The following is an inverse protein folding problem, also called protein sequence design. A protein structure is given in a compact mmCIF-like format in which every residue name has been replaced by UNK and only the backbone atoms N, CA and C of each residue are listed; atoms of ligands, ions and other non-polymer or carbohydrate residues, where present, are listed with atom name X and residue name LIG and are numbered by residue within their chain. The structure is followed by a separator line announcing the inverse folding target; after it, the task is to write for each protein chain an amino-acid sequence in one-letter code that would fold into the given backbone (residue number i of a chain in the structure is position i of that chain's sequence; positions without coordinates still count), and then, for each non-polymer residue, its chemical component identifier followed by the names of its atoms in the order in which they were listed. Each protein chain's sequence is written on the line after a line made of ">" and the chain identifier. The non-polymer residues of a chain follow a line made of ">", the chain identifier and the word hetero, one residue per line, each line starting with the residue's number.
data_IF_325383616699
#
_entry.id   IF_325383616699
#
_cell.length_a   1.000
_cell.length_b   1.000
_cell.length_c   1.000
_cell.angle_alpha   90.00
_cell.angle_beta   90.00
_cell.angle_gamma   90.00
#
_symmetry.space_group_name_H-M   'P 1'
#
loop_
_entity.id
_entity.type
_entity.pdbx_description
1 polymer ?
#
# COMPACT_ATOMS: atom_id res chain seq x y z
N UNK A 1 -0.79 27.37 19.88
CA UNK A 1 -1.97 27.56 20.03
C UNK A 1 -2.51 27.79 21.66
N UNK A 2 -3.11 29.27 21.56
CA UNK A 2 -4.12 29.26 23.25
C UNK A 2 -5.12 28.61 23.37
N UNK A 3 -5.56 28.18 24.41
CA UNK A 3 -6.81 27.34 24.96
C UNK A 3 -7.59 28.22 25.46
N UNK A 4 -8.74 28.33 24.66
CA UNK A 4 -9.49 29.38 24.85
C UNK A 4 -10.19 29.33 26.01
N UNK A 5 -11.00 27.76 26.01
CA UNK A 5 -11.71 27.02 26.79
C UNK A 5 -11.33 25.83 27.21
N UNK A 6 -12.23 25.41 28.05
CA UNK A 6 -11.29 23.43 28.32
C UNK A 6 -12.37 22.73 27.77
N UNK A 7 -13.40 23.35 26.97
CA UNK A 7 -14.47 22.22 26.14
C UNK A 7 -14.61 20.76 26.41
N UNK A 8 -13.92 20.06 25.32
CA UNK A 8 -14.54 18.11 26.35
C UNK A 8 -13.71 17.94 27.15
N UNK A 9 -12.04 18.91 27.21
CA UNK A 9 -10.99 18.68 27.84
C UNK A 9 -11.72 18.62 29.51
N UNK A 10 -12.78 19.44 30.03
CA UNK A 10 -13.40 19.25 31.42
C UNK A 10 -13.98 18.56 31.59
N UNK A 11 -14.31 17.34 30.26
CA UNK A 11 -14.87 16.11 31.14
C UNK A 11 -13.70 14.75 30.99
N UNK A 12 -12.80 14.65 29.77
CA UNK A 12 -11.71 14.02 29.56
C UNK A 12 -10.52 14.54 30.31
N UNK A 13 -10.28 13.62 31.70
CA UNK A 13 -9.14 14.41 32.08
C UNK A 13 -8.14 13.91 31.59
N UNK A 14 -7.38 14.03 30.34
CA UNK A 14 -6.33 14.15 29.78
C UNK A 14 -5.38 15.12 29.26
N UNK A 15 -4.87 15.31 30.40
CA UNK A 15 -3.51 16.46 30.20
C UNK A 15 -2.85 16.20 29.27
N UNK A 16 -3.40 16.75 28.07
CA UNK A 16 -2.44 17.50 26.88
C UNK A 16 -1.58 18.18 27.82
N UNK A 17 -0.12 18.06 27.36
CA UNK A 17 0.63 19.02 27.17
C UNK A 17 1.01 19.66 26.57
N UNK A 18 0.20 20.66 26.68
CA UNK A 18 -0.20 22.02 25.56
C UNK A 18 1.20 22.70 25.75
N UNK A 19 1.97 22.64 24.94
CA UNK A 19 3.70 23.64 25.17
C UNK A 19 2.64 25.31 25.21
N UNK A 20 2.73 25.51 26.05
CA UNK A 20 2.19 26.89 26.36
C UNK A 20 3.29 27.82 26.04
N UNK A 21 2.79 28.67 24.97
CA UNK A 21 3.30 29.69 24.36
C UNK A 21 3.14 31.18 25.37
N UNK A 22 4.83 31.97 25.68
CA UNK A 22 4.28 32.76 26.67
C UNK A 22 3.91 33.91 25.65
N UNK A 23 3.08 34.88 26.50
CA UNK A 23 2.05 35.97 26.28
C UNK A 23 3.53 37.11 25.80
N UNK A 24 3.36 37.75 24.16
CA UNK A 24 3.99 38.98 24.19
C UNK A 24 3.19 39.67 24.40
N UNK A 25 3.60 41.05 23.89
CA UNK A 25 2.98 42.04 23.78
C UNK A 25 3.71 42.69 22.56
N UNK A 26 2.72 43.48 21.15
CA UNK A 26 3.41 43.91 20.17
C UNK A 26 4.60 45.21 20.29
N UNK A 27 5.92 45.08 20.67
CA UNK A 27 6.42 45.76 20.29
C UNK A 27 7.74 45.59 21.50
N UNK A 28 7.55 44.37 22.15
CA UNK A 28 8.32 44.21 22.99
C UNK A 28 9.26 43.51 22.79
N UNK A 29 11.04 43.84 23.11
CA UNK A 29 11.91 43.32 23.05
C UNK A 29 12.67 41.79 23.11
N UNK A 30 12.45 41.25 22.65
CA UNK A 30 13.27 39.81 22.89
C UNK A 30 14.49 39.32 22.24
N UNK A 31 15.30 38.96 23.66
CA UNK A 31 16.77 38.55 23.27
C UNK A 31 16.77 37.65 23.10
N UNK A 32 17.51 37.20 22.13
CA UNK A 32 17.89 35.56 21.24
C UNK A 32 18.89 35.38 22.67
N UNK A 33 18.80 33.95 23.18
CA UNK A 33 18.97 33.23 24.29
C UNK A 33 20.59 32.67 23.71
N UNK A 34 20.16 31.58 22.94
CA UNK A 34 20.75 30.47 21.74
C UNK A 34 20.20 30.40 20.43
N UNK A 35 21.22 29.97 19.39
CA UNK A 35 20.66 29.60 18.46
C UNK A 35 21.42 28.02 17.78
N UNK A 36 20.55 27.00 18.10
CA UNK A 36 20.57 26.01 17.97
C UNK A 36 20.75 25.28 16.98
N UNK A 37 21.95 24.96 16.26
CA UNK A 37 21.75 24.64 14.53
C UNK A 37 21.69 23.20 14.49
N UNK A 38 20.42 22.26 14.22
CA UNK A 38 20.34 20.88 13.77
C UNK A 38 19.98 20.70 12.60
N UNK A 39 20.25 19.71 12.19
CA UNK A 39 20.09 19.10 10.65
C UNK A 39 19.06 17.94 10.68
N UNK A 40 18.60 18.00 9.99
CA UNK A 40 16.49 17.09 9.89
C UNK A 40 17.26 17.09 8.78
N UNK A 41 16.45 15.07 8.33
CA UNK A 41 16.48 14.94 7.18
C UNK A 41 14.87 14.27 6.58
N UNK A 42 14.16 14.44 5.73
CA UNK A 42 12.97 13.81 5.67
C UNK A 42 13.38 12.44 5.72
N UNK A 43 12.28 11.85 6.57
CA UNK A 43 12.14 10.27 6.64
C UNK A 43 11.06 9.71 5.12
N UNK A 44 11.65 8.63 5.19
CA UNK A 44 10.89 7.84 3.39
C UNK A 44 9.76 7.60 4.02
N UNK A 45 8.34 7.46 3.10
CA UNK A 45 7.01 6.86 3.53
C UNK A 45 7.05 5.71 4.08
N UNK A 46 6.27 5.61 5.38
CA UNK A 46 6.16 4.64 6.12
C UNK A 46 5.73 3.11 5.19
N UNK A 47 6.20 2.09 5.59
CA UNK A 47 5.43 1.01 5.25
C UNK A 47 4.06 1.05 5.49
N UNK A 48 3.37 0.08 4.76
CA UNK A 48 1.35 -0.24 4.92
C UNK A 48 1.49 -1.39 5.92
N UNK A 49 0.75 -0.65 6.75
CA UNK A 49 0.07 -1.71 7.69
C UNK A 49 -1.14 -2.14 7.23
N UNK A 50 -1.62 -2.94 7.83
CA UNK A 50 -2.83 -4.00 7.19
C UNK A 50 -4.27 -2.62 6.78
N UNK A 51 -4.37 -2.07 7.93
CA UNK A 51 -5.63 -1.03 8.22
C UNK A 51 -4.73 -0.11 6.74
N UNK A 52 -3.86 0.64 7.07
CA UNK A 52 -3.54 1.62 5.43
C UNK A 52 -3.27 1.49 4.47
N UNK A 53 -2.97 -0.28 3.96
CA UNK A 53 -3.09 -0.42 2.86
C UNK A 53 -4.37 -0.84 2.32
N UNK A 54 -5.83 -1.24 3.13
CA UNK A 54 -6.97 -1.32 3.17
C UNK A 54 -7.49 -0.09 2.51
N UNK A 55 -6.97 1.01 3.12
CA UNK A 55 -7.47 2.28 2.94
C UNK A 55 -6.79 2.84 1.44
N UNK A 56 -5.50 2.38 1.02
CA UNK A 56 -4.76 2.76 -0.17
C UNK A 56 -5.79 2.42 -1.22
N UNK A 57 -6.44 0.85 -1.18
CA UNK A 57 -7.14 -0.15 -1.93
C UNK A 57 -8.49 0.89 -2.32
N UNK A 58 -8.94 1.16 -1.32
CA UNK A 58 -10.20 1.91 -1.39
C UNK A 58 -9.90 3.17 -2.24
N UNK A 59 -8.96 4.15 -1.69
CA UNK A 59 -8.73 4.99 -2.27
C UNK A 59 -8.97 5.00 -3.76
N UNK A 60 -8.29 4.31 -4.14
CA UNK A 60 -7.66 3.73 -6.09
C UNK A 60 -8.52 2.87 -6.28
N UNK A 61 -9.97 2.41 -5.60
CA UNK A 61 -10.96 1.95 -6.13
C UNK A 61 -10.36 0.44 -6.72
N UNK A 62 -9.71 -0.19 -5.78
CA UNK A 62 -9.43 -1.92 -6.19
C UNK A 62 -9.77 -2.15 -5.30
N UNK A 63 -10.78 -3.50 -5.37
CA UNK A 63 -11.08 -4.06 -4.63
C UNK A 63 -12.52 -3.74 -4.14
N UNK A 64 -13.40 -4.35 -3.32
CA UNK A 64 -14.60 -4.11 -2.65
C UNK A 64 -14.51 -4.56 -1.17
N UNK A 65 -15.60 -3.95 -0.57
CA UNK A 65 -15.62 -4.24 1.12
C UNK A 65 -15.41 -5.95 1.24
N UNK A 66 -16.01 -6.91 0.25
CA UNK A 66 -16.29 -8.18 0.55
C UNK A 66 -14.97 -8.84 0.24
N UNK A 67 -13.63 -8.50 -0.81
CA UNK A 67 -12.75 -8.50 -1.16
C UNK A 67 -11.23 -8.13 -0.18
N UNK A 68 -11.28 -7.02 0.64
CA UNK A 68 -10.24 -6.40 1.43
C UNK A 68 -9.14 -7.44 1.71
N UNK A 69 -10.06 -8.06 2.98
CA UNK A 69 -9.72 -9.25 3.68
C UNK A 69 -8.60 -10.36 2.66
N UNK A 70 -9.34 -10.70 1.55
CA UNK A 70 -9.03 -11.73 0.95
C UNK A 70 -7.79 -11.63 0.46
N UNK A 71 -7.81 -10.38 -0.50
CA UNK A 71 -6.36 -9.38 -0.82
C UNK A 71 -4.99 -9.86 0.09
N UNK A 72 -5.61 -8.96 1.01
CA UNK A 72 -4.79 -9.00 2.36
C UNK A 72 -3.72 -10.53 2.70
N UNK A 73 -4.97 -11.52 2.90
CA UNK A 73 -4.32 -13.08 3.21
C UNK A 73 -3.95 -13.81 2.31
N UNK A 74 -4.28 -13.39 1.23
CA UNK A 74 -3.59 -13.68 -0.14
C UNK A 74 -2.08 -13.11 -0.20
N UNK A 75 -1.51 -11.99 -0.05
CA UNK A 75 -0.22 -11.46 -0.18
C UNK A 75 0.46 -12.41 0.82
N UNK A 76 0.22 -13.05 1.89
CA UNK A 76 0.85 -13.25 3.04
C UNK A 76 0.77 -15.00 3.02
N UNK A 77 -0.39 -15.29 2.41
CA UNK A 77 -0.69 -16.84 1.82
C UNK A 77 0.65 -17.36 0.70
N UNK A 78 0.34 -16.53 -0.55
CA UNK A 78 1.56 -16.68 -1.21
C UNK A 78 3.18 -16.27 -1.05
N UNK A 79 3.44 -15.84 0.39
CA UNK A 79 4.81 -15.56 0.63
C UNK A 79 4.83 -14.25 -0.27
N UNK A 80 4.12 -13.22 -0.71
CA UNK A 80 4.85 -11.82 -1.35
C UNK A 80 5.06 -11.19 -0.62
N UNK A 81 4.44 -11.08 0.50
CA UNK A 81 4.80 -10.06 1.35
C UNK A 81 4.55 -10.67 3.04
N UNK A 82 5.39 -10.30 3.77
CA UNK A 82 5.67 -11.09 5.20
C UNK A 82 5.03 -9.52 6.48
N UNK A 83 4.17 -9.93 6.88
CA UNK A 83 3.70 -9.16 7.94
C UNK A 83 4.87 -9.15 9.44
N UNK A 84 5.57 -7.99 9.25
CA UNK A 84 6.10 -7.56 10.54
C UNK A 84 6.38 -6.02 10.70
N UNK A 85 6.23 -6.54 12.46
CA UNK A 85 6.05 -5.12 13.49
C UNK A 85 4.91 -4.40 13.06
N UNK A 86 3.61 -5.52 12.42
CA UNK A 86 2.37 -4.71 11.88
C UNK A 86 2.52 -4.04 10.67
N UNK A 87 3.16 -4.29 10.23
CA UNK A 87 3.53 -3.61 8.47
C UNK A 87 3.91 -4.30 7.45
N UNK A 88 3.69 -4.70 6.40
CA UNK A 88 4.54 -5.34 5.14
C UNK A 88 5.18 -4.96 4.83
N UNK A 89 6.33 -5.95 4.61
CA UNK A 89 7.56 -6.35 4.07
C UNK A 89 7.41 -7.00 2.79
N UNK A 90 7.88 -6.75 1.73
CA UNK A 90 8.00 -7.63 0.39
C UNK A 90 9.03 -8.34 0.65
N UNK A 91 9.02 -9.95 0.30
CA UNK A 91 9.64 -10.86 -0.29
C UNK A 91 10.23 -10.46 -1.06
N UNK A 92 11.14 -11.52 -1.48
CA UNK A 92 12.52 -11.83 -2.77
C UNK A 92 11.06 -12.19 -3.70
N UNK A 93 10.36 -13.29 -3.27
CA UNK A 93 9.67 -13.88 -4.18
C UNK A 93 8.57 -12.56 -4.69
N UNK A 94 7.94 -12.36 -3.39
CA UNK A 94 6.69 -10.78 -4.12
C UNK A 94 7.48 -9.78 -4.93
N UNK A 95 8.65 -9.41 -5.16
CA UNK A 95 9.75 -8.21 -5.45
C UNK A 95 10.02 -9.24 -7.52
N UNK A 96 10.32 -10.01 -7.13
CA UNK A 96 10.55 -11.04 -8.64
C UNK A 96 9.50 -10.79 -9.20
N UNK A 97 8.10 -11.58 -8.44
CA UNK A 97 6.91 -11.92 -9.21
C UNK A 97 6.11 -10.32 -9.88
N UNK A 98 6.13 -9.18 -9.03
CA UNK A 98 5.61 -8.44 -9.53
C UNK A 98 6.61 -7.51 -10.60
N UNK A 99 7.83 -7.69 -10.75
CA UNK A 99 8.98 -6.80 -11.82
C UNK A 99 8.42 -7.71 -12.72
N UNK A 100 8.10 -9.41 -13.42
CA UNK A 100 7.85 -9.83 -14.41
C UNK A 100 6.85 -9.70 -14.55
N UNK A 101 5.37 -9.52 -13.73
CA UNK A 101 4.31 -9.49 -14.37
C UNK A 101 4.26 -8.03 -14.85
N UNK A 102 4.63 -6.74 -14.27
CA UNK A 102 5.06 -5.30 -14.61
C UNK A 102 5.44 -5.50 -16.14
N UNK A 103 7.02 -6.66 -16.37
CA UNK A 103 7.55 -6.41 -17.80
C UNK A 103 6.53 -6.74 -18.73
N UNK A 104 5.52 -8.17 -18.80
CA UNK A 104 4.83 -9.10 -19.50
C UNK A 104 3.46 -8.37 -19.31
N UNK A 105 3.09 -7.95 -18.67
CA UNK A 105 1.68 -6.93 -18.76
C UNK A 105 1.69 -6.09 -18.01
N UNK A 106 2.50 -4.93 -18.71
CA UNK A 106 1.95 -3.74 -18.05
C UNK A 106 0.42 -2.73 -18.02
N UNK A 107 -0.27 -3.58 -19.10
CA UNK A 107 -1.41 -3.17 -18.92
C UNK A 107 -2.50 -4.01 -18.30
N UNK A 108 -2.27 -4.62 -17.74
CA UNK A 108 -2.81 -5.53 -16.92
C UNK A 108 -2.63 -5.01 -15.20
N UNK A 109 -1.27 -5.18 -15.01
CA UNK A 109 -0.75 -5.08 -13.84
C UNK A 109 -0.99 -3.47 -13.32
N UNK A 110 -2.07 -2.35 -13.25
CA UNK A 110 -2.21 -1.36 -13.52
C UNK A 110 -3.35 -0.90 -12.34
N UNK A 111 -3.21 -0.58 -11.45
CA UNK A 111 -3.86 0.56 -10.51
C UNK A 111 -5.07 1.02 -11.06
N UNK A 112 -5.36 1.61 -12.52
CA UNK A 112 -6.05 2.18 -13.38
C UNK A 112 -7.02 1.57 -13.76
N UNK A 113 -6.48 0.38 -14.59
CA UNK A 113 -6.88 -0.78 -14.80
C UNK A 113 -7.70 -1.71 -14.56
N UNK A 114 -7.11 -2.17 -13.09
CA UNK A 114 -8.14 -2.73 -12.11
C UNK A 114 -9.39 -2.49 -11.31
N UNK A 115 -8.88 -0.95 -11.27
CA UNK A 115 -10.29 -0.36 -10.33
C UNK A 115 -11.15 0.17 -12.32
N UNK A 116 -10.83 0.31 -13.25
CA UNK A 116 -11.67 0.53 -14.10
C UNK A 116 -12.27 -0.91 -14.66
N UNK A 117 -11.41 -2.41 -14.17
CA UNK A 117 -12.21 -3.19 -14.07
C UNK A 117 -13.37 -3.34 -13.29
N UNK A 118 -13.14 -3.25 -12.09
CA UNK A 118 -14.00 -3.51 -10.99
C UNK A 118 -15.47 -2.74 -10.97
N UNK A 119 -15.42 -1.35 -11.84
CA UNK A 119 -16.62 -0.31 -12.50
C UNK A 119 -17.24 -0.97 -13.60
N UNK A 120 -16.44 -1.82 -14.58
CA UNK A 120 -17.08 -2.61 -15.92
C UNK A 120 -18.29 -3.41 -14.88
N UNK A 121 -17.51 -4.04 -13.87
CA UNK A 121 -18.44 -5.59 -13.33
C UNK A 121 -19.53 -4.70 -12.96
N UNK A 122 -19.05 -3.86 -11.67
CA UNK A 122 -20.78 -3.44 -11.26
C UNK A 122 -21.85 -2.71 -12.39
N UNK A 123 -21.13 -2.10 -13.21
CA UNK A 123 -22.33 -1.95 -14.47
C UNK A 123 -22.60 -3.31 -14.95
N UNK A 124 -21.88 -4.41 -15.21
CA UNK A 124 -22.75 -5.87 -15.60
C UNK A 124 -23.65 -6.13 -14.63
N UNK A 125 -23.31 -5.90 -13.37
CA UNK A 125 -23.90 -6.40 -12.83
C UNK A 125 -25.32 -5.40 -12.30
N UNK A 126 -25.43 -4.28 -12.57
CA UNK A 126 -26.55 -2.94 -12.54
C UNK A 126 -27.28 -3.55 -14.26
N UNK A 127 -27.23 -4.38 -14.61
CA UNK A 127 -27.27 -4.66 -16.42
C UNK A 127 -27.34 -3.66 -17.51
N UNK A 128 -26.37 -2.40 -16.97
CA UNK A 128 -25.49 -1.58 -17.86
C UNK A 128 -24.50 -1.75 -19.11
N UNK A 129 -24.09 -3.10 -18.90
CA UNK A 129 -23.17 -3.94 -19.32
C UNK A 129 -23.15 -4.98 -20.39
N UNK A 130 -22.85 -5.46 -21.21
CA UNK A 130 -23.10 -6.82 -21.48
C UNK A 130 -21.63 -7.42 -21.05
N UNK A 131 -21.55 -8.43 -20.52
CA UNK A 131 -20.20 -9.53 -19.54
C UNK A 131 -19.91 -9.89 -21.13
N UNK A 132 -20.11 -10.54 -22.27
CA UNK A 132 -19.41 -11.27 -23.07
C UNK A 132 -18.30 -9.96 -23.73
N UNK A 133 -18.91 -9.08 -24.14
CA UNK A 133 -18.04 -7.92 -24.82
C UNK A 133 -17.37 -7.19 -24.37
N UNK A 134 -17.45 -7.13 -22.94
CA UNK A 134 -16.24 -6.91 -21.35
C UNK A 134 -15.45 -7.52 -21.51
N UNK A 135 -15.92 -9.05 -21.69
CA UNK A 135 -14.37 -10.24 -21.59
C UNK A 135 -13.65 -10.24 -22.95
N UNK A 136 -14.87 -10.06 -24.05
CA UNK A 136 -13.77 -10.09 -25.63
C UNK A 136 -13.16 -9.23 -25.62
N UNK A 137 -13.06 -7.62 -25.20
CA UNK A 137 -12.67 -6.44 -25.11
C UNK A 137 -11.08 -6.61 -24.47
N UNK A 138 -11.18 -6.83 -23.00
CA UNK A 138 -10.03 -7.72 -21.97
C UNK A 138 -9.00 -9.08 -23.30
N UNK A 139 -10.10 -9.82 -23.80
CA UNK A 139 -8.90 -10.78 -23.54
C UNK A 139 -8.44 -10.66 -25.21
N UNK A 140 -8.77 -9.99 -26.01
CA UNK A 140 -8.19 -9.87 -27.30
C UNK A 140 -6.76 -9.20 -26.72
N UNK A 141 -6.53 -8.91 -26.45
CA UNK A 141 -5.20 -7.73 -25.47
C UNK A 141 -4.47 -8.94 -24.80
N UNK A 142 -5.09 -8.79 -24.09
CA UNK A 142 -4.57 -9.97 -22.65
C UNK A 142 -3.49 -11.58 -23.60
N UNK A 143 -4.34 -11.80 -24.22
CA UNK A 143 -3.49 -12.61 -24.84
C UNK A 143 -2.77 -12.79 -25.77
N UNK A 144 -2.67 -11.78 -26.29
CA UNK A 144 -1.35 -11.18 -26.89
C UNK A 144 0.35 -11.11 -26.19
N UNK A 145 -0.13 -10.89 -25.05
CA UNK A 145 0.41 -10.65 -24.19
C UNK A 145 1.34 -11.72 -23.50
N UNK A 146 0.12 -12.91 -22.99
CA UNK A 146 -0.03 -14.21 -22.49
C UNK A 146 1.47 -14.76 -23.63
N UNK A 147 1.11 -14.79 -25.08
CA UNK A 147 2.02 -15.43 -26.29
C UNK A 147 3.58 -14.82 -26.12
N UNK A 148 3.86 -13.87 -25.78
CA UNK A 148 4.68 -12.52 -25.79
C UNK A 148 5.43 -13.66 -24.63
N UNK A 149 4.91 -13.28 -23.25
CA UNK A 149 5.48 -13.74 -22.22
C UNK A 149 6.14 -15.53 -22.53
N UNK A 150 5.00 -16.08 -22.84
CA UNK A 150 5.45 -17.72 -23.24
C UNK A 150 6.86 -17.95 -24.43
N UNK A 151 6.82 -17.03 -24.68
CA UNK A 151 8.12 -17.20 -25.86
C UNK A 151 9.03 -16.60 -25.46
N UNK A 152 9.06 -15.31 -24.24
CA UNK A 152 10.47 -14.43 -24.24
C UNK A 152 10.57 -14.92 -22.65
N UNK A 153 9.90 -15.28 -21.72
CA UNK A 153 9.83 -15.70 -20.11
C UNK A 153 10.83 -16.22 -20.11
N UNK A 154 12.18 -16.16 -20.00
CA UNK A 154 13.20 -17.23 -19.37
C UNK A 154 12.62 -17.47 -17.63
N UNK A 155 13.31 -19.06 -17.85
CA UNK A 155 12.58 -20.03 -16.40
C UNK A 155 13.74 -19.07 -15.20
N UNK A 156 12.89 -18.15 -14.30
CA UNK A 156 13.51 -17.80 -12.93
C UNK A 156 13.58 -18.93 -11.80
N UNK A 157 14.80 -19.11 -11.42
CA UNK A 157 14.94 -19.73 -10.24
C UNK A 157 15.58 -19.19 -9.10
N UNK A 158 14.40 -19.26 -8.13
CA UNK A 158 15.03 -18.51 -7.17
C UNK A 158 15.94 -19.37 -5.90
N UNK A 159 17.09 -18.53 -6.14
CA UNK A 159 18.05 -19.37 -4.85
C UNK A 159 17.80 -19.80 -3.91
N UNK A 160 17.59 -20.61 -3.48
CA UNK A 160 16.89 -21.48 -2.03
C UNK A 160 18.69 -21.44 -1.36
N UNK A 161 18.30 -20.58 -0.15
CA UNK A 161 19.60 -20.22 1.13
C UNK A 161 19.30 -21.48 1.59
N UNK A 162 20.78 -22.57 1.30
CA UNK A 162 20.88 -23.46 2.19
C UNK A 162 20.98 -23.45 3.54
N UNK A 163 20.15 -23.63 4.61
CA UNK A 163 20.40 -23.67 6.06
C UNK A 163 21.44 -24.30 6.42
N UNK A 164 21.93 -24.91 5.56
CA UNK A 164 23.43 -25.79 6.34
C UNK A 164 22.98 -27.19 6.82
N UNK A 165 21.94 -27.61 7.60
CA UNK A 165 21.17 -28.42 8.10
C UNK A 165 21.16 -29.26 7.04
N UNK A 166 21.51 -30.60 7.39
CA UNK A 166 21.07 -31.78 7.18
C UNK A 166 19.93 -32.24 7.76
N UNK A 167 19.25 -32.66 6.49
CA UNK A 167 17.76 -33.41 6.52
C UNK A 167 18.32 -35.15 7.35
N UNK A 168 17.73 -34.94 8.52
CA UNK A 168 18.01 -36.23 9.38
C UNK A 168 17.28 -37.16 8.84
N UNK A 169 16.53 -37.60 7.86
CA UNK A 169 15.90 -38.78 7.08
C UNK A 169 16.68 -38.86 5.67
N UNK A 170 17.37 -38.03 5.57
CA UNK A 170 18.27 -38.38 4.50
C UNK A 170 19.78 -37.89 4.28
#
# INVERSE_FOLDING_TARGET
>A
SKLLFNGFLAVLKEKEKVKSVPEFEVGEDAKIKSIDEEQHFTQPPARYSEAKLIAELEDLGIGRPSTYATIVDTLQKRYYAKLQNKVFTPTELGTLVSKITEEYFPDVINTKFTASLENQLDDIAEGKAEWEKTIYDFYSGFRKDVEKAESEMEKVEIKQELTGDNCPEC
#
